data_IF_650096496396
#
_entry.id   IF_650096496396
#
_cell.length_a   1.000
_cell.length_b   1.000
_cell.length_c   1.000
_cell.angle_alpha   90.00
_cell.angle_beta   90.00
_cell.angle_gamma   90.00
#
_symmetry.space_group_name_H-M   'P 1'
#
loop_
_entity.id
_entity.type
_entity.pdbx_description
1 polymer ?
#
# COMPACT_ATOMS: atom_id res chain seq x y z
N UNK A 1 -2.09 -11.40 22.49
CA UNK A 1 -0.92 -12.18 22.30
C UNK A 1 -0.08 -11.89 23.75
N UNK A 2 0.46 -12.49 24.47
CA UNK A 2 1.60 -11.94 25.49
C UNK A 2 2.89 -12.43 24.45
N UNK A 3 3.61 -10.82 24.62
CA UNK A 3 4.67 -11.09 23.79
C UNK A 3 6.03 -11.38 24.06
N UNK A 4 6.01 -11.92 25.35
CA UNK A 4 7.16 -12.04 25.90
C UNK A 4 7.16 -13.88 26.64
N UNK A 5 5.61 -14.55 26.22
CA UNK A 5 5.33 -15.72 26.62
C UNK A 5 5.32 -16.30 24.86
N UNK A 6 5.09 -15.62 23.80
CA UNK A 6 5.64 -15.92 22.40
C UNK A 6 7.37 -16.22 22.28
N UNK A 7 7.66 -14.99 22.63
CA UNK A 7 9.27 -15.04 22.28
C UNK A 7 10.09 -16.20 22.74
N UNK A 8 9.71 -16.32 24.60
CA UNK A 8 9.85 -17.39 25.41
C UNK A 8 9.86 -18.92 24.69
N UNK A 9 8.62 -19.00 24.21
CA UNK A 9 8.15 -20.35 23.40
C UNK A 9 8.68 -20.31 22.08
N UNK A 10 9.27 -19.15 21.26
CA UNK A 10 9.97 -19.84 20.12
C UNK A 10 11.47 -19.70 19.92
N UNK A 11 12.17 -19.49 21.31
CA UNK A 11 13.70 -19.41 21.64
C UNK A 11 13.25 -20.76 21.63
N UNK A 12 12.21 -21.24 22.66
CA UNK A 12 12.33 -22.52 23.24
C UNK A 12 12.19 -23.73 22.32
N UNK A 13 12.01 -23.25 20.98
CA UNK A 13 11.52 -23.95 20.14
C UNK A 13 12.48 -24.67 18.82
N UNK A 14 13.26 -25.43 18.82
CA UNK A 14 14.40 -25.67 17.97
C UNK A 14 13.93 -27.12 16.59
N UNK A 15 13.77 -26.52 15.52
CA UNK A 15 13.58 -27.39 14.06
C UNK A 15 14.59 -27.94 13.68
N UNK A 16 14.88 -29.18 13.63
CA UNK A 16 16.31 -29.84 13.15
C UNK A 16 15.92 -29.59 11.93
N UNK A 17 16.78 -29.58 10.96
CA UNK A 17 17.01 -30.39 9.35
C UNK A 17 16.62 -31.56 9.19
N UNK A 18 17.04 -32.46 9.84
CA UNK A 18 17.02 -33.96 9.77
C UNK A 18 15.23 -34.30 10.28
N UNK A 19 14.35 -33.93 9.01
CA UNK A 19 12.83 -34.51 9.54
C UNK A 19 11.80 -33.40 10.11
N UNK A 20 10.88 -33.43 9.77
CA UNK A 20 9.69 -32.84 10.37
C UNK A 20 9.42 -32.59 11.78
N UNK A 21 10.58 -32.85 12.70
CA UNK A 21 10.62 -32.86 14.18
C UNK A 21 10.83 -31.61 15.05
N UNK A 22 10.05 -31.44 15.85
CA UNK A 22 10.71 -30.18 16.77
C UNK A 22 10.91 -30.54 18.46
N UNK A 23 12.08 -30.14 18.63
CA UNK A 23 12.94 -30.69 19.67
C UNK A 23 12.11 -29.08 21.11
N UNK A 24 12.10 -29.60 22.24
CA UNK A 24 11.72 -28.74 23.43
C UNK A 24 13.55 -28.35 23.75
N UNK A 25 14.06 -26.94 23.80
CA UNK A 25 14.93 -27.12 24.18
C UNK A 25 15.17 -27.08 26.00
N UNK A 26 14.35 -26.91 26.44
CA UNK A 26 14.33 -27.18 27.82
C UNK A 26 14.76 -28.37 28.51
N UNK A 27 13.92 -29.23 27.98
CA UNK A 27 13.26 -30.71 28.62
C UNK A 27 13.66 -31.65 27.44
N UNK A 28 14.45 -31.60 25.96
CA UNK A 28 14.85 -32.51 25.20
C UNK A 28 14.06 -33.05 24.65
N UNK A 29 12.35 -33.31 25.00
CA UNK A 29 11.80 -34.19 24.48
C UNK A 29 11.04 -33.50 22.72
N UNK A 30 11.04 -34.94 22.03
CA UNK A 30 11.12 -34.35 20.94
C UNK A 30 9.49 -35.11 20.15
N UNK A 31 8.74 -33.95 19.50
CA UNK A 31 7.59 -34.21 18.58
C UNK A 31 7.35 -34.30 16.89
N UNK A 32 6.51 -34.81 16.90
CA UNK A 32 6.73 -34.83 15.30
C UNK A 32 6.00 -33.88 14.73
N UNK A 33 5.22 -33.05 15.45
CA UNK A 33 4.00 -31.62 15.10
C UNK A 33 4.51 -30.72 15.85
N UNK A 34 4.18 -29.24 15.01
CA UNK A 34 4.24 -28.35 16.26
C UNK A 34 3.37 -28.17 17.05
N UNK A 35 1.86 -28.43 16.96
CA UNK A 35 1.05 -28.35 18.11
C UNK A 35 1.24 -28.78 19.09
N UNK A 36 1.85 -30.31 18.73
CA UNK A 36 2.11 -31.50 20.22
C UNK A 36 3.13 -30.83 20.53
N UNK A 37 4.26 -30.20 20.51
CA UNK A 37 5.31 -29.26 21.27
C UNK A 37 4.52 -28.60 21.97
N UNK A 38 3.51 -27.52 21.01
CA UNK A 38 2.87 -26.39 21.85
C UNK A 38 2.51 -27.03 23.25
N UNK A 39 1.67 -27.53 22.70
CA UNK A 39 0.30 -28.00 24.20
C UNK A 39 1.45 -28.93 25.62
N UNK A 40 2.02 -29.22 24.88
CA UNK A 40 3.53 -29.49 25.91
C UNK A 40 4.15 -28.60 26.31
N UNK A 41 4.65 -27.44 26.22
CA UNK A 41 5.23 -26.06 26.29
C UNK A 41 4.35 -25.71 27.12
N UNK A 42 2.70 -25.43 26.94
CA UNK A 42 2.34 -24.90 27.84
C UNK A 42 1.59 -25.40 29.06
N UNK A 43 1.82 -27.32 29.06
CA UNK A 43 1.60 -27.89 30.32
C UNK A 43 2.63 -28.03 31.06
N UNK A 44 3.87 -28.18 30.99
CA UNK A 44 4.83 -28.83 31.26
C UNK A 44 6.09 -27.26 32.02
N UNK A 45 5.83 -26.42 30.88
CA UNK A 45 6.65 -25.06 30.92
C UNK A 45 6.22 -24.24 31.03
N UNK A 46 4.79 -23.58 31.36
CA UNK A 46 3.68 -22.79 31.85
C UNK A 46 4.53 -21.63 32.75
N UNK A 47 5.20 -22.14 34.03
CA UNK A 47 6.00 -21.51 34.94
C UNK A 47 7.47 -21.15 34.73
N UNK A 48 7.90 -20.58 33.34
CA UNK A 48 9.24 -20.21 33.05
C UNK A 48 8.79 -18.88 32.06
N UNK A 49 7.61 -18.63 32.82
CA UNK A 49 7.23 -16.80 32.43
C UNK A 49 7.46 -16.25 33.82
N UNK A 50 8.60 -15.42 34.54
CA UNK A 50 8.64 -14.84 34.97
C UNK A 50 7.88 -14.56 35.75
N UNK A 51 7.31 -13.97 36.96
CA UNK A 51 6.22 -13.17 37.48
C UNK A 51 6.65 -12.03 36.92
N UNK A 52 5.71 -10.47 36.51
CA UNK A 52 6.41 -9.80 36.65
C UNK A 52 7.09 -9.34 35.02
N UNK A 53 6.91 -10.00 34.13
CA UNK A 53 7.32 -10.15 32.68
C UNK A 53 6.22 -10.46 31.64
N UNK A 54 4.80 -10.93 32.19
CA UNK A 54 3.67 -11.85 31.63
C UNK A 54 2.83 -10.11 31.08
N UNK A 55 3.62 -9.12 30.69
CA UNK A 55 3.13 -7.93 29.68
C UNK A 55 2.32 -8.49 29.40
N UNK A 56 1.16 -8.64 28.77
CA UNK A 56 0.73 -8.69 27.22
C UNK A 56 0.30 -7.53 26.93
N UNK A 57 0.53 -6.88 26.07
CA UNK A 57 -0.17 -6.41 24.51
C UNK A 57 -1.19 -5.90 24.42
N UNK A 58 -1.91 -7.15 24.56
CA UNK A 58 -3.41 -7.27 24.46
C UNK A 58 -4.31 -6.96 25.71
N UNK A 59 -3.82 -6.82 27.07
CA UNK A 59 -4.33 -6.10 28.14
C UNK A 59 -4.07 -4.48 27.52
N UNK A 60 -3.32 -4.00 26.90
CA UNK A 60 -3.49 -2.73 26.55
C UNK A 60 -3.76 -2.17 25.21
N UNK A 61 -4.56 -2.83 24.72
CA UNK A 61 -5.30 -3.13 23.40
C UNK A 61 -6.08 -1.70 23.07
N UNK A 62 -6.58 -1.12 24.02
CA UNK A 62 -7.52 -0.13 24.45
C UNK A 62 -6.95 1.04 24.21
N UNK A 63 -5.69 0.93 24.85
CA UNK A 63 -4.51 2.04 24.62
C UNK A 63 -3.97 2.43 23.39
N UNK A 64 -3.67 0.88 22.66
CA UNK A 64 -2.44 0.53 21.70
C UNK A 64 -3.71 1.13 20.22
N UNK A 65 -4.87 1.24 20.21
CA UNK A 65 -5.82 0.84 19.20
C UNK A 65 -5.90 -0.57 18.24
N UNK A 66 -5.68 -1.35 19.06
CA UNK A 66 -5.43 -2.85 18.23
C UNK A 66 -6.41 -3.06 17.57
N UNK A 67 -7.82 -2.57 17.62
CA UNK A 67 -9.10 -2.89 16.82
C UNK A 67 -8.64 -1.98 15.33
N UNK A 68 -7.75 -1.07 15.14
CA UNK A 68 -7.94 -0.03 14.09
C UNK A 68 -6.53 -0.28 13.63
N UNK A 69 -5.29 -1.25 13.86
CA UNK A 69 -4.17 -1.92 12.93
C UNK A 69 -4.66 -2.86 12.08
N UNK A 70 -5.65 -3.56 12.68
CA UNK A 70 -6.08 -5.08 11.91
C UNK A 70 -6.96 -4.68 10.97
N UNK A 71 -7.51 -3.58 10.79
CA UNK A 71 -8.86 -2.81 9.35
C UNK A 71 -7.61 -2.83 8.42
N UNK A 72 -7.69 -3.30 7.09
CA UNK A 72 -7.33 -3.59 6.25
C UNK A 72 -8.80 -2.59 5.53
N UNK A 73 -8.84 -1.16 5.22
CA UNK A 73 -9.56 -0.22 4.88
C UNK A 73 -10.52 -1.07 3.76
N UNK A 74 -11.34 -2.03 4.42
CA UNK A 74 -12.47 -2.77 3.91
C UNK A 74 -13.72 -1.72 4.38
N UNK A 75 -13.73 -0.06 3.88
CA UNK A 75 -14.99 0.23 3.38
C UNK A 75 -16.20 -0.12 4.88
N UNK A 76 -16.16 -0.57 5.73
CA UNK A 76 -17.22 -1.17 6.57
C UNK A 76 -17.14 -0.70 7.91
N UNK A 77 -16.17 0.30 8.16
CA UNK A 77 -16.22 1.04 9.49
C UNK A 77 -16.63 2.25 9.16
N UNK A 78 -16.01 2.81 7.61
CA UNK A 78 -16.51 3.93 7.44
C UNK A 78 -17.69 4.48 7.04
N UNK A 79 -18.61 2.89 6.40
CA UNK A 79 -19.77 2.68 6.20
C UNK A 79 -20.96 2.83 7.38
N UNK A 80 -20.00 1.99 8.75
CA UNK A 80 -21.15 1.91 9.83
C UNK A 80 -21.22 2.76 10.08
N UNK A 81 -20.24 4.26 10.38
CA UNK A 81 -20.18 5.38 11.17
C UNK A 81 -21.12 6.27 9.97
N UNK A 82 -21.62 6.25 8.59
CA UNK A 82 -22.18 6.89 7.88
C UNK A 82 -23.65 5.94 7.70
N UNK A 83 -24.02 4.93 7.99
CA UNK A 83 -25.19 4.20 7.95
C UNK A 83 -25.83 3.68 9.53
N UNK A 84 -26.36 4.13 10.15
CA UNK A 84 -26.99 3.87 11.25
C UNK A 84 -27.77 2.20 10.64
N UNK A 85 -26.99 1.32 10.79
CA UNK A 85 -27.45 -0.08 10.73
C UNK A 85 -27.39 -0.74 11.97
N UNK A 86 -28.84 -1.24 12.43
CA UNK A 86 -29.66 -1.21 13.84
C UNK A 86 -28.68 -2.90 14.20
N UNK A 87 -28.26 -3.37 13.51
CA UNK A 87 -27.66 -5.33 13.85
C UNK A 87 -26.24 -4.87 14.18
N UNK A 88 -25.24 -3.80 14.34
CA UNK A 88 -24.19 -3.79 15.21
C UNK A 88 -24.23 -2.90 15.77
N UNK A 89 -24.03 -3.24 17.66
CA UNK A 89 -24.45 -2.36 18.79
C UNK A 89 -24.01 -1.52 18.48
N UNK A 90 -24.25 -0.45 19.14
CA UNK A 90 -23.41 1.20 18.75
C UNK A 90 -22.50 0.85 19.52
N UNK A 91 -21.37 1.61 18.98
CA UNK A 91 -20.39 1.79 19.55
C UNK A 91 -20.53 3.07 20.35
N UNK A 92 -20.63 3.03 21.87
CA UNK A 92 -21.24 4.10 22.58
C UNK A 92 -20.68 5.57 22.30
N UNK A 93 -21.67 6.61 22.16
CA UNK A 93 -20.93 7.86 21.67
C UNK A 93 -19.87 8.26 22.43
N UNK A 94 -18.72 8.29 21.66
CA UNK A 94 -17.54 8.71 22.49
C UNK A 94 -17.57 9.94 23.22
N UNK A 95 -17.24 9.54 24.46
CA UNK A 95 -17.44 10.54 25.86
C UNK A 95 -15.86 11.38 26.20
N UNK A 96 -16.13 12.61 25.58
CA UNK A 96 -14.78 13.47 25.79
C UNK A 96 -13.63 13.11 26.98
N UNK A 97 -14.39 12.86 28.20
CA UNK A 97 -13.99 13.01 29.03
C UNK A 97 -12.86 11.17 28.75
N UNK A 98 -13.76 10.36 28.46
CA UNK A 98 -13.49 9.15 28.47
C UNK A 98 -11.99 9.30 27.69
N UNK A 99 -12.46 9.36 26.58
CA UNK A 99 -11.10 9.41 25.58
C UNK A 99 -9.63 10.20 26.56
N UNK A 100 -10.32 11.50 27.20
CA UNK A 100 -8.92 12.34 27.69
C UNK A 100 -8.63 11.62 28.70
N UNK A 101 -9.35 10.57 29.05
CA UNK A 101 -9.04 9.28 30.43
C UNK A 101 -7.68 8.62 29.70
N UNK A 102 -8.15 7.75 28.46
CA UNK A 102 -7.33 7.11 27.75
C UNK A 102 -6.23 7.58 27.33
N UNK A 103 -5.95 8.82 27.32
CA UNK A 103 -5.21 9.79 26.67
C UNK A 103 -3.61 9.52 27.56
N UNK A 104 -4.42 10.36 28.91
CA UNK A 104 -3.46 10.45 30.06
C UNK A 104 -2.94 8.86 30.41
N UNK A 105 -3.74 7.50 30.43
CA UNK A 105 -3.38 6.89 30.87
C UNK A 105 -2.27 5.84 29.81
N UNK A 106 -2.56 6.68 28.51
CA UNK A 106 -1.19 6.59 27.13
C UNK A 106 -0.28 6.99 27.43
N UNK A 107 -0.13 8.15 27.76
CA UNK A 107 1.27 8.99 27.81
C UNK A 107 1.79 8.53 29.58
N UNK A 108 1.04 7.85 30.49
CA UNK A 108 1.76 7.32 31.66
C UNK A 108 2.37 5.93 31.29
N UNK A 109 1.69 4.96 30.54
CA UNK A 109 2.20 4.33 29.83
C UNK A 109 3.68 4.17 28.99
N UNK A 110 3.44 5.52 28.48
CA UNK A 110 4.48 5.86 27.07
C UNK A 110 5.95 6.45 28.09
N UNK A 111 5.46 6.75 29.22
CA UNK A 111 6.56 7.52 30.45
C UNK A 111 6.90 6.25 31.14
N UNK A 112 6.55 5.42 31.67
CA UNK A 112 6.52 4.16 32.21
C UNK A 112 7.87 2.77 30.98
N UNK A 113 7.25 3.02 29.52
CA UNK A 113 7.80 2.03 28.91
C UNK A 113 8.96 2.77 28.42
N UNK A 114 9.34 4.46 28.07
CA UNK A 114 10.26 5.48 27.63
C UNK A 114 10.14 6.55 28.43
N UNK A 115 11.11 6.55 29.56
CA UNK A 115 11.33 7.70 30.46
C UNK A 115 12.57 8.09 29.60
N UNK A 116 11.78 9.64 29.59
CA UNK A 116 12.24 11.21 28.99
C UNK A 116 13.71 11.10 29.34
N UNK A 117 13.83 10.82 30.64
CA UNK A 117 15.26 10.84 31.16
C UNK A 117 16.54 9.53 31.11
N UNK A 118 15.71 8.67 30.60
CA UNK A 118 16.57 7.35 30.37
C UNK A 118 17.67 7.61 29.57
N UNK A 119 17.50 8.77 28.49
CA UNK A 119 18.96 9.20 27.58
C UNK A 119 17.69 9.48 26.14
N UNK A 120 18.78 9.99 25.47
CA UNK A 120 18.31 10.61 23.96
C UNK A 120 17.09 9.65 23.23
N UNK A 121 18.07 8.17 23.24
CA UNK A 121 16.94 7.37 22.44
C UNK A 121 15.38 7.22 23.15
N UNK A 122 15.40 7.17 24.37
CA UNK A 122 14.26 6.63 25.34
C UNK A 122 13.09 7.96 25.05
N UNK A 123 13.96 9.45 25.03
CA UNK A 123 13.23 10.78 24.93
C UNK A 123 12.66 11.07 23.18
N UNK A 124 13.47 9.88 22.59
CA UNK A 124 12.85 10.13 21.36
C UNK A 124 11.91 9.27 21.14
N UNK A 125 11.90 8.03 21.13
CA UNK A 125 11.04 7.45 21.55
C UNK A 125 9.33 7.45 22.32
N UNK A 126 9.79 7.73 23.51
CA UNK A 126 8.25 8.85 24.09
C UNK A 126 7.64 9.73 23.43
N UNK A 127 8.32 10.46 22.45
CA UNK A 127 7.88 11.40 22.09
C UNK A 127 7.53 10.64 20.84
N UNK A 128 7.87 10.37 20.14
CA UNK A 128 6.97 9.65 18.72
C UNK A 128 6.10 9.09 19.03
N UNK A 129 5.57 7.73 20.10
CA UNK A 129 4.90 7.29 20.67
C UNK A 129 4.08 8.02 21.71
N UNK A 130 4.07 9.33 22.29
CA UNK A 130 2.70 10.09 22.56
C UNK A 130 2.27 10.85 21.17
N UNK A 131 3.07 11.56 20.22
CA UNK A 131 2.50 11.89 18.74
C UNK A 131 2.01 11.10 18.27
N UNK A 132 2.14 10.14 17.85
CA UNK A 132 1.79 9.14 16.84
C UNK A 132 0.48 7.94 17.68
N UNK A 133 0.60 7.87 18.70
CA UNK A 133 -0.09 7.04 19.24
C UNK A 133 -1.23 7.15 20.13
N UNK A 134 -0.68 8.37 21.26
CA UNK A 134 -1.49 8.69 22.37
C UNK A 134 -2.42 9.78 22.05
N UNK A 135 -1.52 10.76 20.71
CA UNK A 135 -2.89 11.54 20.31
C UNK A 135 -3.81 11.17 19.55
N UNK A 136 -4.35 9.90 19.10
CA UNK A 136 -4.90 9.55 18.23
C UNK A 136 -6.40 9.11 19.38
N UNK A 137 -6.17 9.19 20.64
CA UNK A 137 -7.19 9.08 21.56
C UNK A 137 -7.57 10.50 21.47
N UNK A 138 -8.67 11.24 20.57
CA UNK A 138 -9.76 11.76 19.95
C UNK A 138 -10.88 11.11 19.54
N UNK A 139 -11.57 12.42 20.43
CA UNK A 139 -13.42 12.39 19.93
C UNK A 139 -13.68 13.02 18.29
N UNK A 140 -12.69 14.01 17.93
CA UNK A 140 -12.74 14.47 16.43
C UNK A 140 -12.38 13.56 15.34
N UNK A 141 -13.28 13.01 14.88
CA UNK A 141 -12.98 12.34 13.50
C UNK A 141 -12.02 13.03 12.43
N UNK A 142 -12.40 14.49 12.36
CA UNK A 142 -11.41 14.58 11.01
C UNK A 142 -9.89 14.74 11.91
N UNK A 143 -9.72 14.98 13.06
CA UNK A 143 -8.07 14.75 13.38
C UNK A 143 -7.85 13.66 13.38
N UNK A 144 -8.60 12.28 13.69
CA UNK A 144 -8.15 10.82 13.43
C UNK A 144 -7.62 10.61 11.99
N UNK A 145 -8.09 11.05 11.07
CA UNK A 145 -7.84 10.95 9.63
C UNK A 145 -6.86 11.46 9.32
N UNK A 146 -6.27 13.08 9.81
CA UNK A 146 -4.94 13.55 9.29
C UNK A 146 -4.06 13.05 9.75
N UNK A 147 -4.53 12.68 11.11
CA UNK A 147 -2.82 11.68 11.79
C UNK A 147 -3.00 10.90 11.49
N UNK A 148 -3.38 9.68 10.66
CA UNK A 148 -3.14 8.61 10.34
C UNK A 148 -2.32 8.31 9.11
N UNK A 149 -3.34 9.79 8.08
CA UNK A 149 -2.68 10.04 7.14
C UNK A 149 -1.33 10.40 6.74
N UNK A 150 -0.84 11.03 8.15
CA UNK A 150 0.62 12.13 8.27
C UNK A 150 1.36 10.56 8.61
N UNK A 151 1.16 9.81 9.33
CA UNK A 151 1.59 8.90 9.61
C UNK A 151 1.81 7.75 8.61
N UNK A 152 0.78 7.61 7.88
CA UNK A 152 1.05 6.55 6.19
C UNK A 152 1.82 7.79 5.51
N UNK A 153 1.95 9.10 5.57
CA UNK A 153 2.69 10.26 4.09
C UNK A 153 4.61 10.28 4.32
N UNK A 154 5.29 9.15 4.75
CA UNK A 154 6.56 9.10 4.85
C UNK A 154 6.92 8.14 3.25
N UNK A 155 6.14 9.24 2.60
CA UNK A 155 7.03 8.82 1.14
C UNK A 155 8.50 9.84 0.56
N UNK A 156 9.62 8.87 1.27
CA UNK A 156 10.36 9.26 1.03
C UNK A 156 11.00 8.60 -0.15
N UNK A 157 10.27 7.75 -0.77
CA UNK A 157 10.87 6.66 -2.16
C UNK A 157 10.20 7.06 -3.52
N UNK A 158 9.24 7.88 -3.43
CA UNK A 158 7.89 8.16 -4.23
C UNK A 158 8.39 8.97 -5.41
N UNK A 159 9.50 9.68 -5.25
CA UNK A 159 9.36 10.75 -6.54
C UNK A 159 10.18 10.20 -7.82
N UNK A 160 11.10 9.44 -6.91
CA UNK A 160 12.26 8.22 -8.52
C UNK A 160 11.12 7.79 -9.43
N UNK A 161 10.67 6.99 -9.08
CA UNK A 161 9.75 6.02 -10.10
C UNK A 161 8.47 6.80 -10.82
N UNK A 162 8.03 7.96 -10.30
CA UNK A 162 7.45 8.89 -10.84
C UNK A 162 7.84 9.41 -11.90
N UNK A 163 9.14 9.90 -12.05
CA UNK A 163 9.97 10.69 -12.85
C UNK A 163 10.48 9.40 -14.03
N UNK A 164 10.96 8.42 -14.03
CA UNK A 164 10.98 7.29 -14.34
C UNK A 164 9.80 6.79 -15.59
N UNK A 165 8.89 6.77 -14.60
CA UNK A 165 7.52 6.25 -15.39
C UNK A 165 6.99 7.55 -16.42
N UNK A 166 7.28 9.37 -16.34
CA UNK A 166 6.78 10.14 -16.91
C UNK A 166 7.92 10.21 -18.47
N UNK A 167 9.39 9.74 -18.08
CA UNK A 167 10.26 9.93 -19.15
C UNK A 167 9.99 8.83 -20.21
N UNK A 168 9.39 7.74 -19.27
CA UNK A 168 8.85 6.04 -20.02
C UNK A 168 8.26 6.61 -21.25
N UNK A 169 7.00 7.07 -20.59
CA UNK A 169 5.77 7.60 -21.31
C UNK A 169 5.74 8.62 -22.84
N UNK A 170 7.11 9.47 -22.08
CA UNK A 170 7.09 10.47 -23.22
C UNK A 170 8.24 10.13 -23.80
N UNK A 171 9.13 8.84 -23.57
CA UNK A 171 10.02 8.33 -25.05
C UNK A 171 8.88 7.65 -25.81
N UNK A 172 8.24 6.69 -25.57
CA UNK A 172 6.66 6.22 -26.23
C UNK A 172 6.06 7.41 -27.16
N UNK A 173 5.89 8.47 -26.62
CA UNK A 173 4.92 9.46 -27.66
C UNK A 173 6.06 10.19 -28.63
N UNK A 174 7.00 10.12 -28.17
CA UNK A 174 7.93 10.56 -29.55
C UNK A 174 8.06 9.53 -30.35
N UNK A 175 8.67 8.53 -29.92
CA UNK A 175 8.72 7.17 -31.01
C UNK A 175 7.12 7.01 -31.88
N UNK A 176 6.48 7.21 -31.06
CA UNK A 176 4.87 7.12 -32.17
C UNK A 176 4.64 8.61 -32.96
N UNK A 177 4.74 9.57 -32.57
CA UNK A 177 4.99 11.09 -33.51
C UNK A 177 6.10 10.40 -34.25
N UNK A 178 7.09 9.78 -34.08
CA UNK A 178 8.39 9.63 -35.22
C UNK A 178 7.72 8.65 -36.19
N UNK A 179 6.89 7.60 -35.68
CA UNK A 179 5.97 6.35 -36.51
C UNK A 179 5.25 7.32 -37.19
N UNK A 180 4.14 8.06 -37.09
CA UNK A 180 3.25 8.88 -37.86
C UNK A 180 3.63 9.98 -38.83
N UNK A 181 4.73 10.85 -38.31
CA UNK A 181 5.51 11.61 -39.56
C UNK A 181 6.35 10.34 -40.45
N UNK A 182 7.01 9.38 -40.35
CA UNK A 182 6.82 8.57 -40.95
C UNK A 182 6.63 8.12 -42.26
N UNK A 183 5.06 7.30 -41.40
CA UNK A 183 4.08 6.84 -42.49
C UNK A 183 3.31 8.19 -42.91
N UNK A 184 2.99 9.10 -42.77
CA UNK A 184 3.03 10.30 -43.41
C UNK A 184 4.10 10.71 -45.11
N UNK A 185 5.28 10.95 -44.71
CA UNK A 185 6.27 11.46 -45.38
C UNK A 185 6.05 9.61 -46.53
N UNK A 186 6.31 8.64 -46.11
CA UNK A 186 6.26 7.47 -46.98
C UNK A 186 4.62 7.22 -48.01
N UNK A 187 3.63 7.51 -47.45
CA UNK A 187 2.53 7.73 -48.14
C UNK A 187 2.12 9.10 -48.50
N UNK A 188 2.87 9.65 -48.35
CA UNK A 188 2.80 10.97 -49.36
C UNK A 188 3.82 10.88 -50.43
N UNK A 189 5.01 10.19 -50.35
CA UNK A 189 6.06 9.86 -51.51
C UNK A 189 4.89 8.96 -52.52
N UNK A 190 4.60 7.95 -52.38
CA UNK A 190 3.51 7.06 -53.19
C UNK A 190 2.48 8.54 -53.58
N UNK A 191 1.88 8.96 -53.38
CA UNK A 191 0.87 10.03 -53.64
C UNK A 191 1.40 11.46 -54.96
N UNK A 192 2.44 10.77 -54.69
CA UNK A 192 2.74 12.19 -55.68
C UNK A 192 3.23 12.25 -57.07
N UNK A 193 3.62 10.62 -56.97
CA UNK A 193 3.84 10.67 -58.81
C UNK A 193 2.22 9.78 -59.28
N UNK A 194 1.17 9.57 -58.30
CA UNK A 194 0.07 9.06 -58.95
C UNK A 194 -0.79 10.21 -59.29
N UNK A 195 -0.30 11.55 -58.77
CA UNK A 195 -1.15 12.74 -58.93
C UNK A 195 -0.76 13.56 -60.60
N UNK A 196 0.78 13.26 -60.25
CA UNK A 196 1.44 13.78 -61.83
C UNK A 196 1.11 12.25 -62.89
N UNK A 197 0.96 11.65 -62.80
CA UNK A 197 0.16 10.51 -64.12
C UNK A 197 -1.02 10.75 -63.87
N UNK A 198 -2.04 10.89 -63.05
CA UNK A 198 -3.24 11.63 -63.69
C UNK A 198 -3.52 12.76 -64.44
N UNK A 199 -2.64 13.42 -63.79
CA UNK A 199 -2.56 15.26 -64.79
C UNK A 199 -1.90 15.17 -66.03
N UNK A 200 -1.15 13.94 -65.91
CA UNK A 200 -0.71 13.80 -67.68
C UNK A 200 -1.02 13.25 -68.36
N UNK A 201 -2.16 12.27 -68.07
CA UNK A 201 -3.74 11.73 -68.40
C UNK A 201 -4.57 12.63 -68.95
N UNK A 202 -4.80 13.25 -67.89
CA UNK A 202 -5.94 14.53 -68.28
C UNK A 202 -5.76 15.38 -69.41
N UNK A 203 -4.05 16.05 -69.63
CA UNK A 203 -3.11 16.84 -70.30
C UNK A 203 -3.78 15.95 -71.46
N UNK A 204 -3.25 14.78 -71.73
CA UNK A 204 -3.05 13.72 -73.07
C UNK A 204 -4.53 13.94 -73.94
N UNK A 205 -5.75 13.16 -72.84
CA UNK A 205 -7.26 13.14 -73.57
C UNK A 205 -7.53 14.65 -74.06
N UNK A 206 -7.37 15.84 -73.46
CA UNK A 206 -7.76 16.73 -74.08
C UNK A 206 -6.96 17.52 -75.02
N UNK A 207 -6.01 16.91 -75.34
CA UNK A 207 -5.15 17.26 -76.39
C UNK A 207 -5.74 16.09 -77.83
N UNK A 208 -6.01 14.89 -77.55
CA UNK A 208 -6.58 13.93 -78.26
C UNK A 208 -8.32 14.71 -78.43
N UNK A 209 -8.73 15.15 -77.93
CA UNK A 209 -10.24 15.44 -77.92
C UNK A 209 -10.04 16.76 -79.01
N UNK A 210 -9.32 17.78 -78.63
CA UNK A 210 -9.02 19.26 -79.46
C UNK A 210 -8.39 18.46 -81.03
N UNK A 211 -7.66 17.77 -81.00
CA UNK A 211 -6.86 17.08 -81.94
C UNK A 211 -8.10 16.67 -83.45
N UNK A 212 -9.13 15.93 -82.34
CA UNK A 212 -10.33 15.25 -83.30
C UNK A 212 -11.29 16.16 -83.82
N UNK A 213 -11.74 17.40 -82.88
CA UNK A 213 -12.45 18.32 -83.31
C UNK A 213 -11.72 19.02 -84.58
N UNK A 214 -10.39 19.44 -84.68
CA UNK A 214 -10.12 19.61 -86.24
C UNK A 214 -9.92 19.12 -87.02
N UNK A 215 -9.71 17.47 -86.97
CA UNK A 215 -10.42 16.99 -88.10
C UNK A 215 -11.57 16.44 -88.30
N UNK A 216 -12.17 17.23 -87.77
CA UNK A 216 -13.97 17.31 -88.15
C UNK A 216 -14.25 18.13 -88.95
N UNK A 217 -13.61 19.35 -88.48
CA UNK A 217 -13.59 20.61 -89.08
C UNK A 217 -13.00 20.95 -90.40
N UNK A 218 -12.44 19.87 -90.89
CA UNK A 218 -12.14 20.20 -92.66
C UNK A 218 -12.03 18.71 -93.43
N UNK A 219 -13.38 18.42 -92.99
CA UNK A 219 -14.02 17.11 -93.87
C UNK A 219 -15.50 17.82 -94.67
N UNK A 220 -15.75 18.85 -94.19
CA UNK A 220 -17.11 19.32 -94.59
C UNK A 220 -16.84 20.76 -95.67
#
# INVERSE_FOLDING_TARGET
MCFTRHLQREQAKVRRPSGNRFVCSLCKERFSSEEAWERHYDRKHHIHIHPGRDVCLADYCEVLHCDKINLTPTSRQLRAQQAGDPTLAPHAPCRESAAEQLRESCRDLAAACFPPDAGPAAAKLHRLFVEGVCAAHTCDLELQQDLLVQLAASEKGTLGYKLLIGLALGAMAIFYACLWVYHQYRSGSLSRGDVRRLRRKKANNILEFLGLQQRKAHRV
#
